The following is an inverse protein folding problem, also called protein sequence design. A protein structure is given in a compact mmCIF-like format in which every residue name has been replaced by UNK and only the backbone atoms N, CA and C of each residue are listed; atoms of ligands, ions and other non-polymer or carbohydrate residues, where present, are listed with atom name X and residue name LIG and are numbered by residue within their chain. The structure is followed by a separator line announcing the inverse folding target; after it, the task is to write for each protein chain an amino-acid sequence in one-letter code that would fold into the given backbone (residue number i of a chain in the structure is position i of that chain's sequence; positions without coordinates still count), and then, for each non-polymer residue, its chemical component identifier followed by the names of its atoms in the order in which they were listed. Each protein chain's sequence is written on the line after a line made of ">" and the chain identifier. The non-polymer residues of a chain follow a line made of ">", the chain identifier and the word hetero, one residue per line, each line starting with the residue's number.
data_IF_715868021267
#
_entry.id   IF_715868021267
#
_cell.length_a   1.000
_cell.length_b   1.000
_cell.length_c   1.000
_cell.angle_alpha   90.00
_cell.angle_beta   90.00
_cell.angle_gamma   90.00
#
_symmetry.space_group_name_H-M   'P 1'
#
loop_
_entity.id
_entity.type
_entity.pdbx_description
1 polymer ?
#
# COMPACT_ATOMS: atom_id res chain seq x y z
N UNK A 1 4.77 15.28 -13.09
CA UNK A 1 3.82 13.94 -12.14
C UNK A 1 5.21 13.58 -11.41
N UNK A 2 4.22 13.40 -9.98
CA UNK A 2 5.13 12.90 -8.94
C UNK A 2 4.88 11.46 -8.98
N UNK A 3 6.06 10.87 -8.58
CA UNK A 3 6.42 9.06 -8.70
C UNK A 3 6.27 8.99 -7.21
N UNK A 4 5.29 7.96 -7.30
CA UNK A 4 5.05 7.57 -5.91
C UNK A 4 6.28 7.00 -5.32
N UNK A 5 6.43 7.20 -3.92
CA UNK A 5 7.38 7.21 -3.25
C UNK A 5 7.45 5.88 -1.98
N UNK A 6 6.63 5.35 -2.36
CA UNK A 6 6.09 3.69 -1.55
C UNK A 6 8.17 3.00 -1.32
N UNK A 7 8.60 2.92 -2.20
CA UNK A 7 9.96 2.68 -2.30
C UNK A 7 11.13 3.67 -1.39
N UNK A 8 10.72 4.24 -0.93
CA UNK A 8 11.39 4.96 0.68
C UNK A 8 11.32 4.24 1.81
N UNK A 9 10.25 2.97 1.94
CA UNK A 9 9.52 2.55 2.83
C UNK A 9 10.43 1.49 2.51
N UNK A 10 10.84 0.69 2.39
CA UNK A 10 11.62 -0.41 1.78
C UNK A 10 12.95 -0.58 1.59
N UNK A 11 13.64 -1.60 1.41
CA UNK A 11 15.10 -2.02 1.53
C UNK A 11 15.00 -3.20 1.33
N UNK A 12 16.42 -3.81 0.81
CA UNK A 12 17.02 -5.26 0.94
C UNK A 12 17.29 -5.54 2.09
N UNK A 13 17.84 -6.55 2.86
CA UNK A 13 18.95 -7.23 3.66
C UNK A 13 19.34 -8.60 3.75
N UNK A 14 20.63 -8.71 3.33
CA UNK A 14 20.68 -10.11 3.19
C UNK A 14 19.70 -10.82 2.29
N UNK A 15 19.22 -10.74 1.22
CA UNK A 15 18.07 -10.72 -0.01
C UNK A 15 16.93 -11.00 0.67
N UNK A 16 16.51 -10.56 1.74
CA UNK A 16 15.44 -10.64 2.11
C UNK A 16 15.21 -9.00 1.85
N UNK A 17 13.50 -8.94 1.51
CA UNK A 17 12.63 -7.82 1.01
C UNK A 17 11.95 -7.10 2.63
N UNK A 18 12.41 -5.97 3.08
CA UNK A 18 11.40 -5.34 3.73
C UNK A 18 10.95 -4.50 3.69
N UNK A 19 9.00 -4.09 5.01
CA UNK A 19 8.84 -2.89 4.50
C UNK A 19 9.13 -2.64 5.89
N UNK A 20 8.93 -1.06 6.27
CA UNK A 20 8.77 -0.74 7.47
C UNK A 20 8.14 0.87 7.53
N UNK A 21 7.35 1.12 8.39
CA UNK A 21 7.00 2.43 9.00
C UNK A 21 7.19 2.68 10.53
N UNK A 22 6.90 4.06 10.78
CA UNK A 22 6.81 4.40 12.20
C UNK A 22 6.15 3.99 13.11
N UNK A 23 6.55 3.77 14.34
CA UNK A 23 5.67 2.69 15.26
C UNK A 23 4.82 3.91 16.17
N UNK A 24 5.59 5.20 16.29
CA UNK A 24 5.37 6.31 17.07
C UNK A 24 5.93 7.46 16.76
N UNK A 25 5.80 8.54 17.37
CA UNK A 25 5.64 9.98 16.63
C UNK A 25 7.09 10.50 17.24
N UNK A 26 7.71 9.42 17.68
CA UNK A 26 9.13 9.71 18.44
C UNK A 26 10.51 10.07 17.10
N UNK A 27 10.98 10.74 16.87
CA UNK A 27 12.13 11.37 15.89
C UNK A 27 13.41 10.67 16.02
N UNK A 28 14.40 10.29 15.26
CA UNK A 28 15.51 10.19 15.42
C UNK A 28 16.16 8.59 16.12
N UNK A 29 16.79 8.72 16.88
CA UNK A 29 17.32 7.39 17.87
C UNK A 29 16.00 7.07 18.73
N UNK A 30 15.32 7.82 18.89
CA UNK A 30 14.31 7.46 19.53
C UNK A 30 13.10 6.94 19.51
N UNK A 31 12.91 6.71 17.74
CA UNK A 31 11.39 6.49 16.91
C UNK A 31 11.54 4.96 16.81
N UNK A 32 10.22 4.46 17.21
CA UNK A 32 9.98 3.20 16.67
C UNK A 32 9.63 3.09 15.67
N UNK A 33 9.90 1.50 15.36
CA UNK A 33 9.81 1.17 13.84
C UNK A 33 9.25 -0.22 13.59
N UNK A 34 8.28 -0.17 13.09
CA UNK A 34 7.36 -1.39 12.90
C UNK A 34 7.65 -2.17 11.39
N UNK A 35 8.67 -3.36 11.74
CA UNK A 35 9.47 -3.80 10.21
C UNK A 35 8.44 -5.31 9.53
N UNK A 36 8.52 -5.34 8.48
CA UNK A 36 7.82 -6.25 8.21
C UNK A 36 9.05 -7.23 7.20
N UNK A 37 9.56 -8.40 7.04
CA UNK A 37 10.47 -9.57 6.13
C UNK A 37 9.49 -9.70 5.33
N UNK A 38 9.34 -9.85 4.49
CA UNK A 38 8.89 -10.51 3.43
C UNK A 38 9.18 -10.97 2.28
N UNK A 39 8.63 -11.72 0.86
CA UNK A 39 8.85 -12.56 -0.30
C UNK A 39 8.24 -11.14 -1.32
N UNK A 40 8.68 -11.06 -2.29
CA UNK A 40 7.94 -10.34 -3.51
C UNK A 40 8.06 -11.21 -4.63
N UNK A 41 7.55 -11.16 -5.86
CA UNK A 41 6.96 -11.92 -6.45
C UNK A 41 7.17 -11.57 -8.13
N UNK A 42 7.95 -11.82 -8.96
CA UNK A 42 8.68 -11.95 -10.41
C UNK A 42 6.75 -10.98 -11.01
N UNK A 43 7.71 -10.11 -11.53
CA UNK A 43 6.29 -9.27 -12.24
C UNK A 43 5.66 -10.54 -13.81
N UNK A 44 5.03 -11.46 -13.35
CA UNK A 44 4.38 -12.00 -14.58
C UNK A 44 2.87 -11.95 -14.70
N UNK A 45 2.21 -12.33 -15.76
CA UNK A 45 0.78 -12.46 -15.47
C UNK A 45 0.70 -13.48 -14.64
N UNK A 46 0.83 -14.49 -14.03
CA UNK A 46 0.78 -15.76 -13.64
C UNK A 46 0.69 -15.29 -12.16
N UNK A 47 1.88 -14.36 -11.97
CA UNK A 47 2.16 -14.23 -10.29
C UNK A 47 1.13 -12.80 -10.17
N UNK A 48 1.64 -12.17 -10.81
CA UNK A 48 -0.16 -11.13 -10.29
C UNK A 48 -1.29 -11.54 -10.03
N UNK A 49 -1.89 -12.70 -11.33
CA UNK A 49 -3.16 -13.65 -10.84
C UNK A 49 -3.28 -14.03 -9.57
N UNK A 50 -1.92 -14.58 -9.06
CA UNK A 50 -2.18 -15.68 -8.32
C UNK A 50 -2.10 -14.11 -6.69
N UNK A 51 -1.28 -13.42 -7.14
CA UNK A 51 -1.16 -12.75 -5.66
C UNK A 51 -2.86 -11.93 -5.55
N UNK A 52 -2.98 -11.20 -6.36
CA UNK A 52 -4.45 -10.79 -6.92
C UNK A 52 -5.63 -11.40 -5.91
N UNK A 53 -5.69 -12.31 -6.17
CA UNK A 53 -6.37 -13.50 -5.59
C UNK A 53 -6.13 -13.86 -4.08
N UNK A 54 -5.32 -13.97 -3.94
CA UNK A 54 -4.95 -14.38 -2.51
C UNK A 54 -5.29 -13.36 -1.52
N UNK A 55 -4.61 -11.90 -1.86
CA UNK A 55 -5.12 -10.47 -1.42
C UNK A 55 -6.72 -10.54 -1.17
N UNK A 56 -7.44 -10.67 -2.10
CA UNK A 56 -8.80 -10.78 -2.29
C UNK A 56 -9.48 -11.65 -1.47
N UNK A 57 -8.59 -12.64 -1.50
CA UNK A 57 -9.22 -13.88 -0.46
C UNK A 57 -8.84 -13.61 0.97
N UNK A 58 -8.32 -12.85 1.21
CA UNK A 58 -7.88 -12.00 2.33
C UNK A 58 -8.01 -10.60 3.02
N UNK A 59 -8.90 -9.89 2.09
CA UNK A 59 -9.62 -8.32 2.42
C UNK A 59 -11.00 -9.07 3.36
N UNK A 60 -10.66 -8.81 4.72
CA UNK A 60 -11.26 -8.95 6.06
C UNK A 60 -11.69 -7.65 6.65
N UNK A 61 -12.60 -7.15 7.22
CA UNK A 61 -13.65 -6.12 7.97
C UNK A 61 -12.72 -5.29 8.98
N UNK A 62 -11.28 -5.71 9.50
CA UNK A 62 -10.24 -5.56 10.59
C UNK A 62 -9.46 -4.45 9.21
N UNK A 63 -9.32 -5.04 8.29
CA UNK A 63 -8.41 -4.25 7.47
C UNK A 63 -9.27 -2.81 6.89
N UNK A 64 -10.51 -2.60 6.90
CA UNK A 64 -10.86 -1.25 7.03
C UNK A 64 -10.37 0.11 8.19
N UNK A 65 -10.57 1.40 7.72
CA UNK A 65 -9.76 2.26 8.51
C UNK A 65 -11.25 2.85 9.56
N UNK A 66 -10.89 3.23 10.50
CA UNK A 66 -11.72 3.35 11.17
C UNK A 66 -12.98 4.90 10.52
N UNK A 67 -12.09 5.49 9.82
CA UNK A 67 -12.41 6.99 9.19
C UNK A 67 -13.84 6.12 8.24
N UNK A 68 -13.18 5.05 7.40
CA UNK A 68 -14.25 4.64 6.15
C UNK A 68 -15.52 4.31 7.19
N UNK A 69 -15.20 3.39 8.29
CA UNK A 69 -16.28 3.00 9.21
C UNK A 69 -16.88 4.18 9.75
N UNK A 70 -16.62 5.26 10.04
CA UNK A 70 -17.48 6.46 10.97
C UNK A 70 -18.10 7.08 9.60
N UNK A 71 -17.51 7.44 8.53
CA UNK A 71 -17.91 8.22 7.42
C UNK A 71 -19.19 7.47 6.93
N UNK A 72 -19.37 6.04 6.70
CA UNK A 72 -20.39 5.45 6.06
C UNK A 72 -20.58 4.53 7.31
N UNK A 73 -22.11 4.91 7.95
CA UNK A 73 -22.77 4.07 8.54
C UNK A 73 -23.26 2.54 8.60
N UNK A 74 -23.41 1.68 9.25
CA UNK A 74 -23.51 -0.01 9.08
C UNK A 74 -24.60 -0.30 8.05
N UNK A 75 -25.87 0.81 7.76
CA UNK A 75 -26.69 0.34 7.29
C UNK A 75 -26.82 1.09 5.62
N UNK A 76 -25.66 1.93 5.81
CA UNK A 76 -25.57 2.80 4.40
C UNK A 76 -25.29 1.68 3.06
N UNK A 77 -26.13 2.19 1.88
CA UNK A 77 -25.71 1.14 0.71
C UNK A 77 -24.33 0.81 -0.35
N UNK A 78 -23.80 1.45 0.29
CA UNK A 78 -22.15 1.39 -0.53
C UNK A 78 -21.33 -0.11 0.40
N UNK A 79 -22.29 -0.61 1.27
CA UNK A 79 -21.79 -1.98 2.38
C UNK A 79 -22.41 -2.76 1.30
N UNK A 80 -23.16 -2.80 0.62
CA UNK A 80 -23.87 -3.61 -0.36
C UNK A 80 -22.87 -4.30 -1.29
N UNK A 81 -21.82 -3.57 -1.68
CA UNK A 81 -20.73 -3.58 -2.96
C UNK A 81 -19.88 -3.99 -2.29
N UNK A 82 -19.53 -5.43 -2.97
CA UNK A 82 -18.57 -6.37 -2.66
C UNK A 82 -16.99 -5.65 -2.35
N UNK A 83 -16.11 -5.62 -1.28
CA UNK A 83 -15.23 -4.84 -1.54
C UNK A 83 -14.74 -3.49 -0.97
N UNK A 84 -15.77 -2.85 -1.12
CA UNK A 84 -16.03 -1.08 -0.73
C UNK A 84 -15.17 -0.77 0.45
N UNK A 85 -14.40 0.24 0.60
CA UNK A 85 -13.00 0.51 1.24
C UNK A 85 -12.28 -0.09 1.26
N UNK A 86 -12.21 -1.22 0.78
CA UNK A 86 -10.78 -2.04 0.20
C UNK A 86 -9.71 -1.34 -0.88
N UNK A 87 -9.87 -0.75 -1.37
CA UNK A 87 -9.31 -0.37 -2.55
C UNK A 87 -7.74 0.11 -2.00
N UNK A 88 -7.75 0.51 -1.21
CA UNK A 88 -6.35 1.35 -0.49
C UNK A 88 -5.24 0.07 -0.32
N UNK A 89 -5.85 -1.05 1.08
CA UNK A 89 -4.76 -2.25 1.31
C UNK A 89 -5.10 -2.97 0.11
N UNK A 90 -5.67 -3.25 -0.90
CA UNK A 90 -5.37 -4.20 -2.01
C UNK A 90 -4.31 -3.69 -3.06
N UNK A 91 -4.44 -2.78 -3.14
CA UNK A 91 -3.67 -1.42 -4.09
C UNK A 91 -2.43 -1.42 -3.91
N UNK A 92 -2.37 -1.18 -2.12
CA UNK A 92 -0.56 -1.00 -2.04
C UNK A 92 -0.23 -2.07 -1.91
N UNK A 93 -0.72 -3.38 -1.16
CA UNK A 93 -0.48 -4.64 -0.84
C UNK A 93 0.03 -5.20 -2.26
N UNK A 94 -0.83 -5.16 -3.18
CA UNK A 94 0.05 -5.78 -4.66
C UNK A 94 1.35 -4.86 -4.83
N UNK A 95 1.37 -3.45 -4.93
CA UNK A 95 2.22 -2.76 -5.09
C UNK A 95 3.58 -3.08 -4.29
N UNK A 96 3.69 -3.42 -3.12
CA UNK A 96 4.55 -4.04 -2.52
C UNK A 96 5.51 -5.29 -2.81
N UNK A 97 4.23 -6.09 -2.99
CA UNK A 97 4.32 -7.61 -3.18
C UNK A 97 5.03 -8.11 -4.60
N UNK A 98 5.03 -6.66 -5.71
CA UNK A 98 5.06 -7.39 -6.93
C UNK A 98 6.46 -6.94 -7.15
N UNK A 99 7.64 -7.60 -8.01
CA UNK A 99 8.95 -6.98 -7.85
C UNK A 99 8.98 -6.56 -9.65
N UNK A 100 8.43 -5.33 -9.50
CA UNK A 100 8.79 -4.51 -11.04
C UNK A 100 9.00 -2.97 -10.11
N UNK A 101 9.38 -1.63 -11.37
CA UNK A 101 9.13 -0.76 -11.52
C UNK A 101 8.49 0.20 -12.40
N UNK A 102 7.65 -0.84 -12.83
CA UNK A 102 6.34 -0.60 -14.00
C UNK A 102 5.31 -0.18 -13.63
N UNK A 103 4.83 -1.02 -12.22
CA UNK A 103 3.38 -0.57 -11.48
C UNK A 103 3.52 0.95 -11.21
N UNK A 104 1.96 2.26 -10.90
CA UNK A 104 2.59 2.99 -10.78
C UNK A 104 0.92 3.28 -9.63
N UNK A 105 0.66 3.41 -8.88
CA UNK A 105 -0.56 3.48 -8.19
C UNK A 105 -1.46 4.73 -8.71
N UNK A 106 -2.21 4.68 -8.94
CA UNK A 106 -3.31 5.81 -9.79
C UNK A 106 -4.61 5.78 -8.32
N UNK A 107 -4.90 7.07 -8.59
CA UNK A 107 -6.30 7.47 -7.67
C UNK A 107 -7.31 8.07 -9.34
N UNK A 108 -8.55 7.88 -9.09
CA UNK A 108 -10.11 8.45 -9.32
C UNK A 108 -10.29 8.69 -8.32
N UNK A 109 -12.06 9.59 -8.56
CA UNK A 109 -12.89 9.85 -7.69
C UNK A 109 -14.08 9.45 -8.42
N UNK A 110 -15.02 8.99 -7.94
CA UNK A 110 -16.53 9.29 -8.41
C UNK A 110 -17.45 10.04 -7.99
N UNK A 111 -18.58 10.20 -8.83
CA UNK A 111 -19.66 11.48 -8.42
C UNK A 111 -19.78 11.76 -7.09
N UNK A 112 -19.52 11.15 -6.05
CA UNK A 112 -19.93 11.39 -4.48
C UNK A 112 -18.42 12.16 -4.17
N UNK A 113 -17.55 12.25 -5.09
CA UNK A 113 -15.99 12.76 -4.66
C UNK A 113 -15.28 11.48 -3.90
N UNK A 114 -15.56 10.05 -3.65
CA UNK A 114 -14.69 9.43 -3.43
C UNK A 114 -13.60 8.76 -4.24
N UNK A 115 -12.72 8.77 -3.43
CA UNK A 115 -10.99 8.41 -4.05
C UNK A 115 -11.12 6.92 -4.25
N UNK A 116 -10.79 6.35 -5.43
CA UNK A 116 -10.79 4.83 -5.70
C UNK A 116 -8.89 4.80 -6.15
N UNK A 117 -8.76 3.61 -5.50
CA UNK A 117 -7.03 3.27 -5.77
C UNK A 117 -6.85 2.04 -7.01
N UNK A 118 -5.97 1.95 -7.66
CA UNK A 118 -5.76 0.73 -8.34
C UNK A 118 -4.08 1.02 -9.08
N UNK A 119 -3.61 -0.27 -9.29
CA UNK A 119 -2.54 -0.19 -9.68
C UNK A 119 -2.58 -0.37 -11.92
N UNK A 120 -1.33 0.82 -12.35
CA UNK A 120 -1.37 1.20 -13.37
C UNK A 120 -0.11 -0.05 -13.92
N UNK A 121 -0.09 -0.53 -15.30
CA UNK A 121 1.24 -0.49 -15.95
C UNK A 121 1.61 0.09 -16.47
N UNK A 122 2.76 1.20 -16.48
CA UNK A 122 3.08 2.75 -17.28
C UNK A 122 3.52 2.38 -18.42
N UNK A 123 3.83 1.11 -18.95
CA UNK A 123 3.82 1.24 -20.15
C UNK A 123 3.00 0.54 -21.37
N UNK A 124 2.22 -0.37 -21.04
CA UNK A 124 1.54 -1.08 -21.36
C UNK A 124 -0.11 -0.43 -21.35
N UNK A 125 -0.14 0.21 -19.96
CA UNK A 125 -1.17 1.28 -19.76
C UNK A 125 -2.53 -0.05 -19.03
N UNK A 126 -1.98 -1.34 -19.06
CA UNK A 126 -2.85 -2.18 -18.31
C UNK A 126 -3.30 -1.90 -16.73
N UNK A 127 -4.87 -1.71 -16.51
CA UNK A 127 -5.12 -1.84 -15.19
C UNK A 127 -4.83 -2.86 -14.56
N UNK A 128 -4.76 -2.79 -12.85
CA UNK A 128 -4.91 -3.40 -12.13
C UNK A 128 -5.76 -3.15 -11.07
N UNK A 129 -7.14 -4.07 -11.10
CA UNK A 129 -7.58 -3.09 -9.89
C UNK A 129 -8.37 -4.65 -9.20
N UNK A 130 -7.70 -4.71 -8.05
CA UNK A 130 -8.32 -5.73 -7.26
C UNK A 130 -9.86 -5.47 -6.98
N UNK A 131 -10.50 -4.15 -6.65
CA UNK A 131 -11.84 -4.15 -5.90
C UNK A 131 -12.52 -3.43 -7.30
N UNK A 132 -12.26 -4.02 -8.41
CA UNK A 132 -13.14 -3.20 -9.36
C UNK A 132 -15.00 -3.52 -9.40
N UNK A 133 -15.12 -4.68 -8.34
CA UNK A 133 -16.36 -5.26 -8.38
C UNK A 133 -17.50 -4.42 -6.84
N UNK A 134 -16.41 -3.59 -6.46
CA UNK A 134 -17.29 -2.76 -5.67
C UNK A 134 -17.98 -1.38 -6.21
N UNK A 135 -17.72 -1.11 -7.31
CA UNK A 135 -18.92 -0.17 -8.62
C UNK A 135 -19.93 -1.07 -8.79
N UNK A 136 -21.01 -0.28 -9.13
CA UNK A 136 -22.44 -0.83 -9.15
C UNK A 136 -22.49 -1.75 -10.62
N UNK A 137 -21.54 -1.13 -11.78
CA UNK A 137 -21.59 -1.23 -12.77
C UNK A 137 -20.75 -0.65 -13.93
N UNK A 138 -20.13 -1.04 -14.47
CA UNK A 138 -19.35 -0.54 -15.74
C UNK A 138 -18.75 0.83 -15.85
N UNK A 139 -20.09 1.23 -15.77
CA UNK A 139 -20.18 2.64 -16.29
C UNK A 139 -19.71 3.79 -15.44
N UNK A 140 -20.13 3.74 -13.65
CA UNK A 140 -19.57 4.10 -13.02
C UNK A 140 -18.15 3.90 -12.42
N UNK A 141 -17.45 2.39 -12.93
CA UNK A 141 -16.34 2.32 -12.78
C UNK A 141 -15.48 2.72 -13.69
N UNK A 142 -15.71 2.81 -14.97
CA UNK A 142 -15.39 3.62 -16.08
C UNK A 142 -15.33 5.38 -15.87
N UNK A 143 -16.27 5.74 -15.46
CA UNK A 143 -16.00 7.46 -14.87
C UNK A 143 -15.24 7.67 -14.06
N UNK A 144 -15.09 6.83 -13.09
CA UNK A 144 -14.12 6.84 -11.85
C UNK A 144 -12.29 6.61 -12.71
N UNK A 145 -12.32 5.74 -13.43
CA UNK A 145 -10.67 5.55 -13.96
C UNK A 145 -10.60 6.71 -15.21
N UNK A 146 -11.45 7.18 -15.87
CA UNK A 146 -11.27 8.68 -16.44
C UNK A 146 -10.87 9.74 -15.37
N UNK A 147 -11.29 9.72 -14.62
CA UNK A 147 -10.50 11.50 -13.69
C UNK A 147 -9.14 10.46 -13.37
N UNK A 148 -8.62 9.05 -13.04
CA UNK A 148 -7.57 8.82 -12.24
C UNK A 148 -5.96 9.38 -13.27
N UNK A 149 -5.40 9.94 -12.18
CA UNK A 149 -4.09 10.60 -11.94
C UNK A 149 -2.94 9.86 -10.84
N UNK A 150 -1.68 9.71 -11.48
CA UNK A 150 -0.56 8.74 -11.02
C UNK A 150 -0.84 9.77 -9.47
N UNK A 151 -0.52 9.10 -8.53
CA UNK A 151 -0.72 9.33 -7.18
C UNK A 151 -0.32 8.73 -6.40
N UNK A 152 0.59 8.44 -5.07
CA UNK A 152 1.18 7.91 -4.07
C UNK A 152 0.06 8.17 -2.67
N UNK A 153 0.80 7.03 -2.13
CA UNK A 153 -0.37 6.62 -0.89
C UNK A 153 -0.47 8.10 -0.11
N UNK A 154 -1.50 7.92 0.53
CA UNK A 154 -2.02 10.20 1.07
C UNK A 154 -1.69 9.96 2.73
N UNK A 155 -0.78 8.77 3.51
CA UNK A 155 -0.07 8.93 4.26
C UNK A 155 0.98 9.81 4.41
N UNK A 156 1.58 10.49 5.52
CA UNK A 156 2.61 11.34 5.40
C UNK A 156 4.12 11.05 4.39
N UNK A 157 4.76 11.15 3.80
CA UNK A 157 5.44 10.97 2.86
C UNK A 157 5.37 9.22 2.57
N UNK A 158 4.16 9.26 2.06
CA UNK A 158 3.45 8.20 1.45
C UNK A 158 4.06 6.51 2.81
N UNK A 159 3.89 6.94 3.85
CA UNK A 159 4.13 6.02 4.81
C UNK A 159 3.26 4.78 4.54
N UNK A 160 3.38 3.73 4.64
CA UNK A 160 2.84 2.42 4.89
C UNK A 160 1.84 2.49 6.21
N UNK A 161 0.94 1.71 5.88
CA UNK A 161 -0.24 1.64 7.01
C UNK A 161 -0.47 0.09 7.53
N UNK A 162 0.02 0.03 8.77
CA UNK A 162 -0.18 -1.27 9.79
C UNK A 162 -0.97 -2.28 8.94
N UNK A 163 -2.14 -1.97 8.35
CA UNK A 163 -3.02 -2.56 7.51
C UNK A 163 -2.12 -3.46 6.23
N UNK A 164 -1.79 -2.71 5.86
CA UNK A 164 -0.80 -3.53 4.82
C UNK A 164 0.04 -4.51 5.13
N UNK A 165 0.74 -4.19 6.23
CA UNK A 165 1.52 -5.22 6.91
C UNK A 165 0.75 -6.70 7.51
N UNK A 166 -0.40 -6.40 7.85
CA UNK A 166 -1.05 -7.12 8.47
C UNK A 166 -2.20 -8.20 7.17
N UNK A 167 -2.04 -7.49 6.06
CA UNK A 167 -2.72 -7.85 4.82
C UNK A 167 -1.33 -9.29 4.16
N UNK A 168 -0.33 -8.65 4.65
CA UNK A 168 1.21 -9.58 3.77
C UNK A 168 0.79 -10.37 4.55
N UNK A 169 0.73 -10.15 6.04
CA UNK A 169 0.76 -11.50 6.59
C UNK A 169 -0.03 -12.98 6.52
N UNK A 170 -1.09 -12.17 6.09
CA UNK A 170 -2.19 -13.13 5.79
C UNK A 170 -2.06 -13.63 4.86
N UNK A 171 -1.70 -13.43 3.69
CA UNK A 171 -1.08 -13.33 2.19
C UNK A 171 0.79 -14.68 2.27
N UNK A 172 1.41 -13.93 3.10
CA UNK A 172 2.77 -14.61 3.43
C UNK A 172 2.47 -15.14 4.89
N UNK A 173 2.14 -16.10 5.22
CA UNK A 173 2.17 -16.30 6.89
C UNK A 173 3.98 -16.81 7.80
N UNK A 174 4.67 -16.91 7.00
CA UNK A 174 6.32 -17.18 7.23
C UNK A 174 6.40 -15.39 6.86
N UNK A 175 6.23 -14.73 7.13
CA UNK A 175 6.78 -13.40 6.98
C UNK A 175 6.99 -12.50 8.11
N UNK A 176 8.22 -12.36 8.73
CA UNK A 176 9.11 -12.13 10.03
C UNK A 176 8.02 -10.48 10.19
N UNK A 177 7.43 -9.54 11.30
CA UNK A 177 7.07 -8.68 12.02
C UNK A 177 7.95 -8.19 13.25
N UNK A 178 8.08 -7.66 13.26
CA UNK A 178 8.85 -6.99 14.55
C UNK A 178 9.13 -5.52 14.95
N UNK A 179 9.23 -4.83 15.84
CA UNK A 179 9.38 -3.66 16.24
C UNK A 179 10.75 -3.58 16.81
N UNK A 180 11.65 -2.73 16.18
CA UNK A 180 13.05 -2.15 16.61
C UNK A 180 13.32 -0.68 16.23
N UNK A 181 14.29 -0.17 16.95
CA UNK A 181 14.26 1.06 16.71
C UNK A 181 15.55 1.75 15.93
N UNK A 182 15.36 2.96 15.05
CA UNK A 182 16.36 3.27 14.36
C UNK A 182 17.76 2.91 14.64
N UNK A 183 18.29 3.04 15.34
CA UNK A 183 19.58 2.88 15.41
C UNK A 183 19.93 0.99 15.80
N UNK A 184 19.00 0.26 16.29
CA UNK A 184 19.35 -1.44 15.59
C UNK A 184 19.03 -1.44 13.92
N UNK A 185 18.23 -0.58 13.77
CA UNK A 185 17.82 -0.40 12.15
C UNK A 185 19.24 -0.37 11.31
N UNK A 186 19.65 0.66 11.57
CA UNK A 186 21.70 1.43 11.14
C UNK A 186 22.49 0.17 11.83
N UNK A 187 22.43 -0.49 12.90
CA UNK A 187 23.36 -1.32 12.96
C UNK A 187 23.05 -2.48 12.22
N UNK A 188 22.19 -3.67 12.63
CA UNK A 188 22.41 -4.16 11.77
C UNK A 188 21.89 -4.29 9.79
N UNK A 189 21.41 -3.07 10.07
CA UNK A 189 21.41 -3.30 8.42
C UNK A 189 22.12 -2.04 7.40
N UNK A 190 22.93 -1.20 7.99
CA UNK A 190 23.46 -1.15 7.53
C UNK A 190 22.99 0.71 6.73
N UNK A 191 22.14 1.66 7.21
CA UNK A 191 20.78 2.42 6.57
C UNK A 191 22.10 4.08 6.71
N UNK A 192 23.13 3.89 6.50
CA UNK A 192 23.62 5.25 7.37
C UNK A 192 22.96 6.78 5.52
N UNK A 193 23.32 6.19 4.76
CA UNK A 193 22.61 7.20 3.53
C UNK A 193 21.43 7.70 3.04
N UNK A 194 20.37 6.30 3.62
CA UNK A 194 18.68 6.24 2.51
C UNK A 194 17.92 7.51 3.85
N UNK A 195 18.61 6.72 4.95
CA UNK A 195 17.38 7.83 6.07
C UNK A 195 18.10 9.02 6.84
N UNK A 196 19.07 9.59 6.49
CA UNK A 196 19.52 10.86 6.45
C UNK A 196 19.16 12.01 5.74
N UNK A 197 18.88 11.34 4.56
CA UNK A 197 18.47 12.03 3.18
C UNK A 197 16.63 12.45 3.23
N UNK A 198 16.11 11.31 4.34
CA UNK A 198 14.71 11.60 4.39
C UNK A 198 14.60 12.74 5.86
N UNK A 199 14.97 12.45 6.71
CA UNK A 199 15.19 13.24 8.13
C UNK A 199 15.48 14.50 7.35
N UNK A 200 16.26 14.92 6.21
CA UNK A 200 16.48 16.11 6.13
C UNK A 200 15.37 17.14 5.50
N UNK A 201 14.87 16.00 4.72
CA UNK A 201 13.55 16.68 3.72
C UNK A 201 12.39 16.85 4.28
N UNK A 202 12.13 16.14 6.15
CA UNK A 202 11.17 16.40 6.37
C UNK A 202 11.24 17.48 7.60
N UNK A 203 12.76 17.90 7.54
CA UNK A 203 13.11 19.36 8.03
C UNK A 203 12.71 20.61 7.58
N UNK A 204 12.53 20.61 6.09
CA UNK A 204 12.24 21.57 5.33
C UNK A 204 11.17 21.64 4.21
N UNK A 205 10.26 20.77 5.12
CA UNK A 205 8.69 20.86 4.20
C UNK A 205 8.05 21.59 5.52
#
# INVERSE_FOLDING_TARGET
>A
MTKSQHNRWMTIINGNHLIFRKSNDLEGLAGKYDVLEFERHQYTPYQINKVSKLIRLNLTHDLLSEEIKNKYPNNHPRWKNPFFGFCVPATFVLLYLIDTNNLEPMRGVDSEGEGHWWLRDKLSQKIYDLTFDQFENCKKRQSVYKTGIPSGYFGSGEMPDSKFFSLIQKIQPNSKRWTTDLLSIYRDFGFKTKLKVMERQNKNA
#
